data_IF_295110527349
#
_entry.id   IF_295110527349
#
_cell.length_a   1.000
_cell.length_b   1.000
_cell.length_c   1.000
_cell.angle_alpha   90.00
_cell.angle_beta   90.00
_cell.angle_gamma   90.00
#
_symmetry.space_group_name_H-M   'P 1'
#
loop_
_entity.id
_entity.type
_entity.pdbx_description
1 polymer ?
2 water ?
#
# COMPACT_ATOMS: atom_id res chain seq x y z
N UNK A 1 -28.23 18.33 -16.29
CA UNK A 1 -28.65 17.13 -15.59
C UNK A 1 -28.13 15.89 -16.26
N UNK A 2 -28.08 16.02 -17.68
CA UNK A 2 -27.64 14.76 -18.35
C UNK A 2 -26.15 14.44 -18.11
N UNK A 3 -25.31 15.48 -18.07
CA UNK A 3 -23.88 15.33 -17.76
C UNK A 3 -23.65 14.82 -16.33
N UNK A 4 -24.44 15.33 -15.38
CA UNK A 4 -24.34 14.92 -13.98
C UNK A 4 -24.74 13.44 -13.85
N UNK A 5 -25.84 13.08 -14.51
CA UNK A 5 -26.31 11.68 -14.54
C UNK A 5 -25.25 10.76 -15.18
N UNK A 6 -24.68 11.19 -16.30
CA UNK A 6 -23.60 10.46 -16.96
C UNK A 6 -22.44 10.16 -15.99
N UNK A 7 -22.03 11.20 -15.26
CA UNK A 7 -20.94 11.08 -14.29
C UNK A 7 -21.28 10.16 -13.12
N UNK A 8 -22.53 10.22 -12.63
CA UNK A 8 -23.00 9.28 -11.61
C UNK A 8 -22.77 7.83 -12.04
N UNK A 9 -23.09 7.53 -13.30
CA UNK A 9 -22.96 6.18 -13.84
C UNK A 9 -21.52 5.72 -14.02
N UNK A 10 -20.66 6.60 -14.57
CA UNK A 10 -19.22 6.29 -14.66
C UNK A 10 -18.64 6.09 -13.25
N UNK A 11 -18.98 7.01 -12.36
CA UNK A 11 -18.55 6.96 -10.95
C UNK A 11 -18.93 5.66 -10.27
N UNK A 12 -20.16 5.21 -10.51
CA UNK A 12 -20.64 3.95 -9.95
C UNK A 12 -19.82 2.75 -10.42
N UNK A 13 -19.54 2.69 -11.71
CA UNK A 13 -18.69 1.64 -12.27
C UNK A 13 -17.29 1.64 -11.66
N UNK A 14 -16.70 2.82 -11.55
CA UNK A 14 -15.35 2.96 -10.98
C UNK A 14 -15.30 2.51 -9.52
N UNK A 15 -16.38 2.81 -8.79
CA UNK A 15 -16.46 2.50 -7.36
C UNK A 15 -16.50 1.00 -7.06
N UNK A 16 -16.70 0.17 -8.08
CA UNK A 16 -16.65 -1.28 -7.82
C UNK A 16 -15.24 -1.85 -7.90
N UNK A 17 -14.29 -1.09 -8.45
CA UNK A 17 -12.92 -1.59 -8.65
C UNK A 17 -12.32 -2.08 -7.33
N UNK A 18 -12.55 -1.33 -6.25
CA UNK A 18 -11.96 -1.66 -4.95
C UNK A 18 -12.41 -2.97 -4.33
N UNK A 19 -13.52 -3.53 -4.83
CA UNK A 19 -14.01 -4.83 -4.39
C UNK A 19 -13.02 -5.95 -4.72
N UNK A 20 -12.07 -5.69 -5.65
CA UNK A 20 -11.05 -6.69 -5.95
C UNK A 20 -10.20 -7.01 -4.70
N UNK A 21 -10.06 -6.01 -3.82
CA UNK A 21 -9.33 -6.17 -2.56
C UNK A 21 -9.97 -7.18 -1.62
N UNK A 22 -11.28 -7.07 -1.44
CA UNK A 22 -12.05 -8.05 -0.67
C UNK A 22 -12.06 -9.43 -1.34
N UNK A 23 -12.15 -9.48 -2.66
CA UNK A 23 -12.12 -10.76 -3.39
C UNK A 23 -10.84 -11.54 -3.09
N UNK A 24 -9.72 -10.84 -3.16
CA UNK A 24 -8.41 -11.42 -2.84
C UNK A 24 -8.28 -11.62 -1.32
N UNK A 25 -8.68 -10.62 -0.54
CA UNK A 25 -8.48 -10.67 0.90
C UNK A 25 -9.23 -11.83 1.57
N UNK A 26 -10.49 -12.01 1.21
CA UNK A 26 -11.30 -13.08 1.80
C UNK A 26 -10.60 -14.43 1.55
N UNK A 27 -10.11 -14.59 0.32
CA UNK A 27 -9.37 -15.78 -0.10
C UNK A 27 -8.08 -16.04 0.69
N UNK A 28 -7.30 -14.98 0.92
CA UNK A 28 -6.07 -15.07 1.72
C UNK A 28 -6.38 -15.57 3.16
N UNK A 29 -7.45 -15.05 3.75
CA UNK A 29 -7.89 -15.51 5.10
C UNK A 29 -8.25 -17.00 5.06
N UNK A 30 -9.08 -17.39 4.09
CA UNK A 30 -9.51 -18.78 3.98
C UNK A 30 -8.37 -19.76 3.63
N UNK A 31 -7.42 -19.29 2.83
CA UNK A 31 -6.20 -20.04 2.54
C UNK A 31 -5.38 -20.32 3.81
N UNK A 32 -5.24 -19.32 4.66
CA UNK A 32 -4.52 -19.50 5.94
C UNK A 32 -5.27 -20.48 6.84
N UNK A 33 -6.59 -20.36 6.88
CA UNK A 33 -7.40 -21.28 7.68
C UNK A 33 -7.15 -22.72 7.26
N UNK A 34 -7.24 -22.97 5.95
CA UNK A 34 -7.06 -24.33 5.41
C UNK A 34 -5.64 -24.83 5.71
N UNK A 35 -4.64 -23.97 5.46
CA UNK A 35 -3.27 -24.39 5.68
C UNK A 35 -2.99 -24.60 7.18
N UNK A 36 -3.55 -23.74 8.03
CA UNK A 36 -3.41 -23.87 9.47
C UNK A 36 -4.02 -25.17 10.02
N UNK A 37 -5.23 -25.49 9.56
CA UNK A 37 -5.94 -26.71 10.00
C UNK A 37 -5.21 -27.96 9.48
N UNK A 38 -4.70 -27.92 8.25
CA UNK A 38 -4.01 -29.07 7.68
C UNK A 38 -2.74 -29.41 8.48
N UNK A 39 -2.01 -28.38 8.90
CA UNK A 39 -0.77 -28.55 9.69
C UNK A 39 -1.01 -28.93 11.14
N UNK A 40 -2.12 -28.45 11.71
CA UNK A 40 -2.45 -28.70 13.10
C UNK A 40 -3.98 -28.84 13.27
N UNK A 41 -4.54 -30.02 12.92
CA UNK A 41 -5.99 -30.16 12.97
C UNK A 41 -6.61 -29.81 14.31
N UNK A 42 -5.88 -30.08 15.41
CA UNK A 42 -6.39 -29.79 16.75
C UNK A 42 -6.70 -28.29 16.99
N UNK A 43 -6.17 -27.40 16.15
CA UNK A 43 -6.34 -25.95 16.35
C UNK A 43 -7.63 -25.39 15.67
N UNK A 44 -8.33 -26.26 14.95
CA UNK A 44 -9.49 -25.85 14.15
C UNK A 44 -10.50 -24.94 14.88
N UNK A 45 -10.89 -25.32 16.10
CA UNK A 45 -11.89 -24.54 16.86
C UNK A 45 -11.38 -23.18 17.33
N UNK A 46 -10.06 -23.03 17.40
CA UNK A 46 -9.44 -21.76 17.75
C UNK A 46 -9.35 -20.82 16.55
N UNK A 47 -8.87 -21.34 15.41
CA UNK A 47 -8.62 -20.46 14.26
C UNK A 47 -9.86 -20.20 13.38
N UNK A 48 -10.87 -21.07 13.43
CA UNK A 48 -12.08 -20.83 12.64
C UNK A 48 -12.77 -19.49 12.96
N UNK A 49 -12.98 -19.15 14.27
CA UNK A 49 -13.57 -17.82 14.56
C UNK A 49 -12.66 -16.66 14.14
N UNK A 50 -11.34 -16.86 14.17
CA UNK A 50 -10.41 -15.83 13.69
C UNK A 50 -10.58 -15.60 12.21
N UNK A 51 -10.82 -16.67 11.46
CA UNK A 51 -11.05 -16.59 10.03
C UNK A 51 -12.36 -15.84 9.71
N UNK A 52 -13.40 -16.11 10.49
CA UNK A 52 -14.69 -15.43 10.31
C UNK A 52 -14.53 -13.93 10.54
N UNK A 53 -13.81 -13.55 11.59
CA UNK A 53 -13.54 -12.13 11.87
C UNK A 53 -12.72 -11.49 10.76
N UNK A 54 -11.66 -12.19 10.35
CA UNK A 54 -10.78 -11.72 9.29
C UNK A 54 -11.53 -11.47 7.99
N UNK A 55 -12.32 -12.45 7.57
CA UNK A 55 -13.08 -12.29 6.34
C UNK A 55 -14.10 -11.14 6.45
N UNK A 56 -14.79 -11.05 7.59
CA UNK A 56 -15.79 -10.00 7.80
C UNK A 56 -15.17 -8.60 7.68
N UNK A 57 -13.97 -8.42 8.25
CA UNK A 57 -13.29 -7.13 8.22
C UNK A 57 -12.77 -6.78 6.82
N UNK A 58 -12.19 -7.76 6.13
CA UNK A 58 -11.78 -7.58 4.74
C UNK A 58 -12.97 -7.25 3.83
N UNK A 59 -14.06 -8.02 3.98
CA UNK A 59 -15.29 -7.80 3.23
C UNK A 59 -15.87 -6.40 3.44
N UNK A 60 -15.81 -5.90 4.67
CA UNK A 60 -16.31 -4.57 5.01
C UNK A 60 -15.75 -3.47 4.09
N UNK A 61 -14.49 -3.61 3.68
CA UNK A 61 -13.86 -2.61 2.81
C UNK A 61 -14.52 -2.60 1.43
N UNK A 62 -14.82 -3.79 0.92
CA UNK A 62 -15.57 -3.93 -0.34
C UNK A 62 -16.97 -3.37 -0.21
N UNK A 63 -17.60 -3.59 0.94
CA UNK A 63 -18.93 -3.04 1.18
C UNK A 63 -18.96 -1.51 1.24
N UNK A 64 -17.87 -0.90 1.72
CA UNK A 64 -17.70 0.55 1.65
C UNK A 64 -17.71 1.03 0.19
N UNK A 65 -16.98 0.33 -0.67
CA UNK A 65 -16.97 0.64 -2.11
C UNK A 65 -18.37 0.51 -2.72
N UNK A 66 -19.04 -0.60 -2.41
CA UNK A 66 -20.38 -0.86 -2.93
C UNK A 66 -21.39 0.20 -2.46
N UNK A 67 -21.27 0.66 -1.22
CA UNK A 67 -22.12 1.73 -0.68
C UNK A 67 -22.00 3.03 -1.49
N UNK A 68 -20.77 3.37 -1.86
CA UNK A 68 -20.51 4.56 -2.69
C UNK A 68 -21.15 4.38 -4.07
N UNK A 69 -20.95 3.19 -4.66
CA UNK A 69 -21.60 2.81 -5.91
C UNK A 69 -23.11 3.02 -5.86
N UNK A 70 -23.74 2.51 -4.81
CA UNK A 70 -25.20 2.61 -4.68
C UNK A 70 -25.67 4.05 -4.45
N UNK A 71 -24.90 4.81 -3.69
CA UNK A 71 -25.21 6.23 -3.47
C UNK A 71 -25.18 7.00 -4.79
N UNK A 72 -24.25 6.63 -5.67
CA UNK A 72 -24.13 7.25 -6.99
C UNK A 72 -25.26 6.82 -7.93
N UNK A 73 -25.67 5.55 -7.82
CA UNK A 73 -26.77 5.02 -8.61
C UNK A 73 -28.17 5.42 -8.12
N UNK A 74 -28.29 5.62 -6.80
CA UNK A 74 -29.59 5.81 -6.17
C UNK A 74 -29.56 6.91 -5.09
N UNK B 1 -21.08 25.00 -12.90
CA UNK B 1 -21.82 24.25 -11.89
C UNK B 1 -22.01 22.80 -12.26
N UNK B 2 -22.56 22.39 -13.51
CA UNK B 2 -22.86 21.00 -14.01
C UNK B 2 -21.58 20.16 -14.11
N UNK B 3 -20.57 20.71 -14.79
CA UNK B 3 -19.28 20.04 -14.99
C UNK B 3 -18.54 19.82 -13.66
N UNK B 4 -18.60 20.80 -12.76
CA UNK B 4 -18.00 20.69 -11.43
C UNK B 4 -18.67 19.56 -10.64
N UNK B 5 -20.00 19.53 -10.66
CA UNK B 5 -20.73 18.46 -9.97
C UNK B 5 -20.40 17.09 -10.57
N UNK B 6 -20.37 17.03 -11.91
CA UNK B 6 -19.96 15.82 -12.62
C UNK B 6 -18.59 15.32 -12.12
N UNK B 7 -17.63 16.26 -12.02
CA UNK B 7 -16.28 15.93 -11.55
C UNK B 7 -16.26 15.40 -10.11
N UNK B 8 -17.07 15.99 -9.24
CA UNK B 8 -17.15 15.53 -7.84
C UNK B 8 -17.57 14.07 -7.76
N UNK B 9 -18.53 13.69 -8.59
CA UNK B 9 -19.05 12.32 -8.58
C UNK B 9 -18.08 11.31 -9.19
N UNK B 10 -17.42 11.69 -10.28
CA UNK B 10 -16.33 10.85 -10.85
C UNK B 10 -15.20 10.72 -9.83
N UNK B 11 -14.83 11.84 -9.20
CA UNK B 11 -13.77 11.86 -8.20
C UNK B 11 -14.08 11.00 -6.99
N UNK B 12 -15.35 10.99 -6.59
CA UNK B 12 -15.80 10.18 -5.45
C UNK B 12 -15.62 8.69 -5.73
N UNK B 13 -15.97 8.27 -6.95
CA UNK B 13 -15.77 6.86 -7.36
C UNK B 13 -14.30 6.46 -7.39
N UNK B 14 -13.46 7.32 -7.94
CA UNK B 14 -12.02 7.08 -8.00
C UNK B 14 -11.41 6.94 -6.60
N UNK B 15 -11.94 7.74 -5.66
CA UNK B 15 -11.42 7.77 -4.29
C UNK B 15 -11.66 6.48 -3.51
N UNK B 16 -12.47 5.57 -4.06
CA UNK B 16 -12.67 4.29 -3.37
C UNK B 16 -11.69 3.20 -3.82
N UNK B 17 -10.99 3.42 -4.94
CA UNK B 17 -10.04 2.43 -5.47
C UNK B 17 -9.02 2.04 -4.40
N UNK B 18 -8.52 3.03 -3.67
CA UNK B 18 -7.53 2.81 -2.61
C UNK B 18 -7.94 1.86 -1.49
N UNK B 19 -9.25 1.67 -1.32
CA UNK B 19 -9.76 0.72 -0.32
C UNK B 19 -9.35 -0.73 -0.59
N UNK B 20 -8.95 -1.04 -1.82
CA UNK B 20 -8.47 -2.40 -2.12
C UNK B 20 -7.23 -2.76 -1.27
N UNK B 21 -6.43 -1.74 -0.92
CA UNK B 21 -5.21 -1.95 -0.12
C UNK B 21 -5.55 -2.44 1.28
N UNK B 22 -6.57 -1.82 1.88
CA UNK B 22 -7.10 -2.26 3.17
C UNK B 22 -7.77 -3.63 3.06
N UNK B 23 -8.50 -3.88 1.97
CA UNK B 23 -9.14 -5.20 1.81
C UNK B 23 -8.10 -6.32 1.82
N UNK B 24 -6.98 -6.07 1.14
CA UNK B 24 -5.90 -7.05 1.06
C UNK B 24 -5.09 -7.05 2.36
N UNK B 25 -4.82 -5.86 2.88
CA UNK B 25 -3.95 -5.72 4.06
C UNK B 25 -4.56 -6.37 5.29
N UNK B 26 -5.85 -6.11 5.53
CA UNK B 26 -6.54 -6.74 6.68
C UNK B 26 -6.40 -8.28 6.61
N UNK B 27 -6.63 -8.82 5.42
CA UNK B 27 -6.49 -10.27 5.19
C UNK B 27 -5.09 -10.82 5.48
N UNK B 28 -4.08 -10.08 5.04
CA UNK B 28 -2.69 -10.46 5.26
C UNK B 28 -2.40 -10.56 6.78
N UNK B 29 -2.91 -9.60 7.54
CA UNK B 29 -2.74 -9.62 9.00
C UNK B 29 -3.40 -10.85 9.63
N UNK B 30 -4.65 -11.11 9.24
CA UNK B 30 -5.39 -12.24 9.79
C UNK B 30 -4.83 -13.58 9.35
N UNK B 31 -4.32 -13.65 8.12
CA UNK B 31 -3.62 -14.85 7.67
C UNK B 31 -2.38 -15.18 8.54
N UNK B 32 -1.58 -14.15 8.83
CA UNK B 32 -0.41 -14.31 9.71
C UNK B 32 -0.84 -14.74 11.11
N UNK B 33 -1.92 -14.13 11.61
CA UNK B 33 -2.48 -14.53 12.90
C UNK B 33 -2.82 -16.02 12.91
N UNK B 34 -3.57 -16.47 11.89
CA UNK B 34 -4.02 -17.86 11.82
C UNK B 34 -2.82 -18.81 11.70
N UNK B 35 -1.89 -18.46 10.82
CA UNK B 35 -0.72 -19.31 10.64
C UNK B 35 0.17 -19.36 11.88
N UNK B 36 0.35 -18.23 12.56
CA UNK B 36 1.15 -18.19 13.78
C UNK B 36 0.55 -18.98 14.93
N UNK B 37 -0.76 -18.86 15.10
CA UNK B 37 -1.47 -19.63 16.13
C UNK B 37 -1.46 -21.14 15.82
N UNK B 38 -1.60 -21.51 14.55
CA UNK B 38 -1.55 -22.92 14.18
C UNK B 38 -0.18 -23.53 14.47
N UNK B 39 0.88 -22.76 14.21
CA UNK B 39 2.24 -23.22 14.48
C UNK B 39 2.60 -23.20 15.96
N UNK B 40 1.99 -22.30 16.72
CA UNK B 40 2.33 -22.13 18.13
C UNK B 40 1.11 -21.64 18.92
N UNK B 41 0.17 -22.56 19.24
CA UNK B 41 -1.06 -22.14 19.94
C UNK B 41 -0.81 -21.34 21.22
N UNK B 42 0.30 -21.63 21.91
CA UNK B 42 0.60 -20.99 23.19
C UNK B 42 0.81 -19.46 23.10
N UNK B 43 1.07 -18.95 21.89
CA UNK B 43 1.40 -17.53 21.69
C UNK B 43 0.16 -16.67 21.40
N UNK B 44 -1.02 -17.29 21.36
CA UNK B 44 -2.21 -16.62 20.82
C UNK B 44 -2.59 -15.32 21.56
N UNK B 45 -2.49 -15.32 22.89
CA UNK B 45 -2.78 -14.11 23.71
C UNK B 45 -1.81 -12.97 23.41
N UNK B 46 -0.59 -13.31 22.98
CA UNK B 46 0.41 -12.30 22.62
C UNK B 46 0.16 -11.70 21.20
N UNK B 47 -0.10 -12.56 20.22
CA UNK B 47 -0.20 -12.11 18.83
C UNK B 47 -1.59 -11.56 18.43
N UNK B 48 -2.64 -12.00 19.14
CA UNK B 48 -3.99 -11.50 18.85
C UNK B 48 -4.11 -9.97 18.93
N UNK B 49 -3.60 -9.32 20.02
CA UNK B 49 -3.63 -7.85 20.04
C UNK B 49 -2.78 -7.22 18.94
N UNK B 50 -1.67 -7.87 18.56
CA UNK B 50 -0.89 -7.38 17.41
C UNK B 50 -1.70 -7.38 16.13
N UNK B 51 -2.50 -8.43 15.93
CA UNK B 51 -3.38 -8.52 14.78
C UNK B 51 -4.45 -7.42 14.79
N UNK B 52 -5.00 -7.12 15.97
CA UNK B 52 -6.00 -6.04 16.06
C UNK B 52 -5.38 -4.69 15.72
N UNK B 53 -4.21 -4.40 16.30
CA UNK B 53 -3.48 -3.18 15.96
C UNK B 53 -3.16 -3.10 14.46
N UNK B 54 -2.67 -4.21 13.90
CA UNK B 54 -2.32 -4.26 12.47
C UNK B 54 -3.52 -3.99 11.58
N UNK B 55 -4.63 -4.67 11.87
CA UNK B 55 -5.87 -4.48 11.13
C UNK B 55 -6.34 -3.01 11.18
N UNK B 56 -6.34 -2.41 12.37
CA UNK B 56 -6.83 -1.05 12.57
C UNK B 56 -6.01 -0.02 11.79
N UNK B 57 -4.69 -0.19 11.81
CA UNK B 57 -3.82 0.73 11.10
C UNK B 57 -3.94 0.57 9.57
N UNK B 58 -4.10 -0.66 9.10
CA UNK B 58 -4.33 -0.91 7.67
C UNK B 58 -5.68 -0.34 7.24
N UNK B 59 -6.71 -0.62 8.03
CA UNK B 59 -8.05 -0.08 7.77
C UNK B 59 -8.08 1.45 7.73
N UNK B 60 -7.25 2.10 8.57
CA UNK B 60 -7.17 3.56 8.64
C UNK B 60 -6.83 4.19 7.29
N UNK B 61 -5.94 3.56 6.52
CA UNK B 61 -5.61 4.03 5.17
C UNK B 61 -6.82 4.03 4.23
N UNK B 62 -7.65 2.99 4.35
CA UNK B 62 -8.87 2.91 3.56
C UNK B 62 -9.90 3.94 4.02
N UNK B 63 -9.96 4.18 5.33
CA UNK B 63 -10.85 5.23 5.86
C UNK B 63 -10.45 6.64 5.39
N UNK B 64 -9.15 6.87 5.17
CA UNK B 64 -8.69 8.14 4.60
C UNK B 64 -9.24 8.35 3.19
N UNK B 65 -9.24 7.29 2.39
CA UNK B 65 -9.81 7.30 1.04
C UNK B 65 -11.30 7.60 1.08
N UNK B 66 -12.01 6.84 1.93
CA UNK B 66 -13.45 7.03 2.13
C UNK B 66 -13.80 8.46 2.55
N UNK B 67 -12.96 9.04 3.41
CA UNK B 67 -13.10 10.42 3.87
C UNK B 67 -13.16 11.39 2.69
N UNK B 68 -12.23 11.24 1.75
CA UNK B 68 -12.18 12.07 0.57
C UNK B 68 -13.41 11.82 -0.30
N UNK B 69 -13.81 10.55 -0.39
CA UNK B 69 -15.00 10.17 -1.14
C UNK B 69 -16.25 10.87 -0.63
N UNK B 70 -16.41 10.90 0.69
CA UNK B 70 -17.60 11.52 1.29
C UNK B 70 -17.56 13.06 1.23
N UNK B 71 -16.36 13.64 1.33
CA UNK B 71 -16.18 15.08 1.11
C UNK B 71 -16.63 15.48 -0.30
N UNK B 72 -16.27 14.66 -1.29
CA UNK B 72 -16.69 14.89 -2.68
C UNK B 72 -18.18 14.66 -2.90
N UNK B 73 -18.74 13.61 -2.28
CA UNK B 73 -20.17 13.30 -2.41
C UNK B 73 -21.08 14.30 -1.69
N UNK B 74 -20.67 14.73 -0.51
CA UNK B 74 -21.54 15.53 0.33
C UNK B 74 -20.99 16.93 0.59
N UNK C 1 -12.95 28.53 -15.47
CA UNK C 1 -12.73 28.20 -14.07
C UNK C 1 -13.46 26.96 -13.64
N UNK C 2 -14.67 26.53 -14.27
CA UNK C 2 -15.38 25.21 -14.17
C UNK C 2 -14.45 24.06 -14.50
N UNK C 3 -13.60 24.26 -15.51
CA UNK C 3 -12.67 23.23 -15.96
C UNK C 3 -11.57 22.98 -14.93
N UNK C 4 -11.03 24.06 -14.37
CA UNK C 4 -9.99 23.99 -13.36
C UNK C 4 -10.52 23.34 -12.08
N UNK C 5 -11.69 23.80 -11.63
CA UNK C 5 -12.35 23.20 -10.45
C UNK C 5 -12.63 21.71 -10.61
N UNK C 6 -13.20 21.38 -11.77
CA UNK C 6 -13.46 19.99 -12.13
C UNK C 6 -12.17 19.15 -12.03
N UNK C 7 -11.07 19.71 -12.55
CA UNK C 7 -9.76 19.07 -12.52
C UNK C 7 -9.21 18.87 -11.10
N UNK C 8 -9.47 19.83 -10.21
CA UNK C 8 -9.05 19.72 -8.81
C UNK C 8 -9.72 18.54 -8.13
N UNK C 9 -11.02 18.37 -8.39
CA UNK C 9 -11.77 17.31 -7.73
C UNK C 9 -11.44 15.92 -8.27
N UNK C 10 -11.25 15.82 -9.58
CA UNK C 10 -10.81 14.57 -10.20
C UNK C 10 -9.40 14.22 -9.70
N UNK C 11 -8.52 15.21 -9.69
CA UNK C 11 -7.15 15.05 -9.22
C UNK C 11 -7.08 14.62 -7.77
N UNK C 12 -7.94 15.20 -6.93
CA UNK C 12 -8.01 14.84 -5.51
C UNK C 12 -8.38 13.36 -5.34
N UNK C 13 -9.35 12.90 -6.12
CA UNK C 13 -9.73 11.49 -6.13
C UNK C 13 -8.59 10.57 -6.54
N UNK C 14 -7.92 10.93 -7.64
CA UNK C 14 -6.81 10.14 -8.17
C UNK C 14 -5.66 10.04 -7.15
N UNK C 15 -5.46 11.12 -6.37
CA UNK C 15 -4.40 11.24 -5.37
C UNK C 15 -4.52 10.29 -4.18
N UNK C 16 -5.71 9.71 -3.99
CA UNK C 16 -5.90 8.75 -2.89
C UNK C 16 -5.53 7.30 -3.28
N UNK C 17 -5.38 7.03 -4.59
CA UNK C 17 -5.08 5.67 -5.06
C UNK C 17 -3.82 5.13 -4.39
N UNK C 18 -2.78 5.96 -4.33
CA UNK C 18 -1.49 5.54 -3.76
C UNK C 18 -1.54 5.05 -2.32
N UNK C 19 -2.61 5.43 -1.59
CA UNK C 19 -2.86 4.93 -0.24
C UNK C 19 -3.03 3.40 -0.14
N UNK C 20 -3.34 2.75 -1.25
CA UNK C 20 -3.42 1.29 -1.25
C UNK C 20 -2.06 0.68 -0.85
N UNK C 21 -0.97 1.40 -1.15
CA UNK C 21 0.39 0.90 -0.86
C UNK C 21 0.65 0.84 0.63
N UNK C 22 0.23 1.88 1.35
CA UNK C 22 0.31 1.92 2.80
C UNK C 22 -0.65 0.89 3.42
N UNK C 23 -1.85 0.74 2.86
CA UNK C 23 -2.78 -0.31 3.31
C UNK C 23 -2.17 -1.69 3.30
N UNK C 24 -1.50 -2.02 2.19
CA UNK C 24 -0.82 -3.31 2.03
C UNK C 24 0.48 -3.35 2.86
N UNK C 25 1.28 -2.29 2.80
CA UNK C 25 2.56 -2.25 3.50
C UNK C 25 2.44 -2.41 5.03
N UNK C 26 1.56 -1.63 5.64
CA UNK C 26 1.34 -1.72 7.09
C UNK C 26 1.00 -3.16 7.50
N UNK C 27 0.13 -3.80 6.71
CA UNK C 27 -0.24 -5.19 6.92
C UNK C 27 0.94 -6.14 6.83
N UNK C 28 1.80 -5.94 5.83
CA UNK C 28 2.99 -6.77 5.63
C UNK C 28 3.92 -6.73 6.85
N UNK C 29 4.12 -5.52 7.39
CA UNK C 29 4.97 -5.32 8.57
C UNK C 29 4.38 -6.06 9.77
N UNK C 30 3.07 -5.87 10.01
CA UNK C 30 2.40 -6.56 11.11
C UNK C 30 2.33 -8.07 10.98
N UNK C 31 2.18 -8.56 9.75
CA UNK C 31 2.24 -10.01 9.50
C UNK C 31 3.62 -10.58 9.87
N UNK C 32 4.69 -9.86 9.50
CA UNK C 32 6.05 -10.31 9.82
C UNK C 32 6.25 -10.32 11.34
N UNK C 33 5.71 -9.31 12.01
CA UNK C 33 5.76 -9.22 13.48
C UNK C 33 5.10 -10.45 14.12
N UNK C 34 3.89 -10.77 13.65
CA UNK C 34 3.13 -11.90 14.18
C UNK C 34 3.87 -13.22 13.90
N UNK C 35 4.35 -13.40 12.67
CA UNK C 35 5.05 -14.64 12.36
C UNK C 35 6.38 -14.75 13.12
N UNK C 36 7.10 -13.63 13.26
CA UNK C 36 8.36 -13.60 14.01
C UNK C 36 8.21 -13.95 15.48
N UNK C 37 7.19 -13.35 16.11
CA UNK C 37 6.89 -13.63 17.51
C UNK C 37 6.38 -15.07 17.72
N UNK C 38 5.56 -15.57 16.78
CA UNK C 38 5.06 -16.94 16.87
C UNK C 38 6.21 -17.94 16.85
N UNK C 39 7.19 -17.69 15.98
CA UNK C 39 8.36 -18.58 15.85
C UNK C 39 9.38 -18.45 16.99
N UNK C 40 9.47 -17.27 17.60
CA UNK C 40 10.45 -17.01 18.65
C UNK C 40 9.87 -15.97 19.61
N UNK C 41 8.99 -16.41 20.54
CA UNK C 41 8.33 -15.50 21.48
C UNK C 41 9.27 -14.58 22.24
N UNK C 42 10.47 -15.06 22.59
CA UNK C 42 11.44 -14.25 23.35
C UNK C 42 11.94 -12.98 22.61
N UNK C 43 11.70 -12.89 21.31
CA UNK C 43 12.20 -11.75 20.52
C UNK C 43 11.23 -10.54 20.51
N UNK C 44 10.06 -10.73 21.10
CA UNK C 44 8.98 -9.74 21.02
C UNK C 44 9.43 -8.29 21.29
N UNK C 45 10.13 -8.07 22.41
CA UNK C 45 10.53 -6.71 22.80
C UNK C 45 11.56 -6.10 21.86
N UNK C 46 12.27 -6.93 21.12
CA UNK C 46 13.22 -6.47 20.11
C UNK C 46 12.50 -6.05 18.82
N UNK C 47 11.56 -6.87 18.36
CA UNK C 47 10.98 -6.66 17.03
C UNK C 47 9.75 -5.74 17.03
N UNK C 48 9.09 -5.62 18.18
CA UNK C 48 7.92 -4.76 18.24
C UNK C 48 8.24 -3.29 17.88
N UNK C 49 9.34 -2.72 18.45
CA UNK C 49 9.69 -1.36 18.00
C UNK C 49 10.10 -1.28 16.51
N UNK C 50 10.69 -2.34 15.97
CA UNK C 50 10.99 -2.37 14.53
C UNK C 50 9.69 -2.30 13.71
N UNK C 51 8.64 -2.95 14.18
CA UNK C 51 7.35 -2.95 13.48
C UNK C 51 6.66 -1.59 13.54
N UNK C 52 6.82 -0.90 14.67
CA UNK C 52 6.28 0.45 14.82
C UNK C 52 6.97 1.43 13.85
N UNK C 53 8.30 1.37 13.80
CA UNK C 53 9.07 2.16 12.83
C UNK C 53 8.65 1.83 11.39
N UNK C 54 8.60 0.53 11.08
CA UNK C 54 8.16 0.05 9.76
C UNK C 54 6.79 0.56 9.33
N UNK C 55 5.81 0.42 10.22
CA UNK C 55 4.46 0.88 9.92
C UNK C 55 4.45 2.38 9.62
N UNK C 56 5.14 3.15 10.47
CA UNK C 56 5.12 4.61 10.40
C UNK C 56 5.74 5.11 9.10
N UNK C 57 6.83 4.46 8.67
CA UNK C 57 7.48 4.83 7.41
C UNK C 57 6.63 4.46 6.19
N UNK C 58 6.02 3.27 6.22
CA UNK C 58 5.09 2.87 5.15
C UNK C 58 3.89 3.83 5.09
N UNK C 59 3.29 4.11 6.24
CA UNK C 59 2.16 5.04 6.31
C UNK C 59 2.48 6.44 5.78
N UNK C 60 3.70 6.93 6.04
CA UNK C 60 4.12 8.25 5.57
C UNK C 60 3.96 8.42 4.05
N UNK C 61 4.18 7.36 3.28
CA UNK C 61 4.04 7.42 1.82
C UNK C 61 2.59 7.72 1.46
N UNK C 62 1.66 7.13 2.20
CA UNK C 62 0.24 7.35 2.01
C UNK C 62 -0.18 8.73 2.46
N UNK C 63 0.44 9.20 3.53
CA UNK C 63 0.16 10.54 4.01
C UNK C 63 0.66 11.61 3.02
N UNK C 64 1.73 11.30 2.27
CA UNK C 64 2.13 12.18 1.16
C UNK C 64 1.03 12.26 0.10
N UNK C 65 0.46 11.11 -0.29
CA UNK C 65 -0.66 11.08 -1.23
C UNK C 65 -1.82 11.95 -0.75
N UNK C 66 -2.22 11.73 0.50
CA UNK C 66 -3.35 12.44 1.09
C UNK C 66 -3.08 13.95 1.19
N UNK C 67 -1.81 14.31 1.43
CA UNK C 67 -1.38 15.70 1.46
C UNK C 67 -1.66 16.40 0.12
N UNK C 68 -1.31 15.72 -0.96
CA UNK C 68 -1.59 16.22 -2.32
C UNK C 68 -3.11 16.28 -2.56
N UNK C 69 -3.83 15.26 -2.11
CA UNK C 69 -5.29 15.24 -2.15
C UNK C 69 -5.90 16.48 -1.49
N UNK C 70 -5.43 16.81 -0.29
CA UNK C 70 -5.98 17.95 0.45
C UNK C 70 -5.58 19.30 -0.16
N UNK C 71 -4.36 19.37 -0.68
CA UNK C 71 -3.90 20.55 -1.41
C UNK C 71 -4.83 20.84 -2.60
N UNK C 72 -5.24 19.79 -3.31
CA UNK C 72 -6.16 19.90 -4.44
C UNK C 72 -7.61 20.20 -4.01
N UNK C 73 -8.02 19.64 -2.88
CA UNK C 73 -9.37 19.87 -2.35
C UNK C 73 -9.56 21.26 -1.72
N UNK C 74 -8.53 21.76 -1.03
CA UNK C 74 -8.68 22.93 -0.16
C UNK C 74 -7.71 24.07 -0.48
N UNK C 75 -6.51 23.74 -0.93
CA UNK C 75 -5.49 24.75 -1.23
C UNK C 75 -5.71 25.41 -2.58
N UNK D 1 -5.18 28.91 -21.20
CA UNK D 1 -4.57 28.84 -19.87
C UNK D 1 -5.40 28.04 -18.89
N UNK D 2 -6.82 27.95 -18.95
CA UNK D 2 -7.64 27.06 -18.06
C UNK D 2 -7.39 25.56 -18.32
N UNK D 3 -7.23 25.20 -19.59
CA UNK D 3 -6.96 23.81 -19.97
C UNK D 3 -5.60 23.33 -19.43
N UNK D 4 -4.60 24.21 -19.52
CA UNK D 4 -3.25 23.90 -19.05
C UNK D 4 -3.22 23.73 -17.53
N UNK D 5 -3.92 24.61 -16.80
CA UNK D 5 -3.99 24.54 -15.35
C UNK D 5 -4.73 23.28 -14.90
N UNK D 6 -5.83 22.99 -15.59
CA UNK D 6 -6.58 21.74 -15.38
C UNK D 6 -5.65 20.52 -15.52
N UNK D 7 -4.83 20.53 -16.57
CA UNK D 7 -3.90 19.45 -16.86
C UNK D 7 -2.84 19.28 -15.77
N UNK D 8 -2.37 20.40 -15.23
CA UNK D 8 -1.39 20.37 -14.14
C UNK D 8 -1.96 19.69 -12.90
N UNK D 9 -3.21 20.00 -12.56
CA UNK D 9 -3.84 19.41 -11.38
C UNK D 9 -4.20 17.93 -11.55
N UNK D 10 -4.64 17.56 -12.76
CA UNK D 10 -4.85 16.14 -13.12
C UNK D 10 -3.52 15.39 -13.06
N UNK D 11 -2.51 15.94 -13.73
CA UNK D 11 -1.15 15.40 -13.71
C UNK D 11 -0.57 15.26 -12.31
N UNK D 12 -0.79 16.24 -11.44
CA UNK D 12 -0.29 16.18 -10.07
C UNK D 12 -0.87 14.99 -9.29
N UNK D 13 -2.17 14.74 -9.44
CA UNK D 13 -2.81 13.59 -8.79
C UNK D 13 -2.31 12.25 -9.31
N UNK D 14 -2.17 12.14 -10.63
CA UNK D 14 -1.64 10.94 -11.27
C UNK D 14 -0.22 10.63 -10.77
N UNK D 15 0.56 11.69 -10.50
CA UNK D 15 1.96 11.59 -10.06
C UNK D 15 2.14 11.01 -8.67
N UNK D 16 1.05 10.91 -7.90
CA UNK D 16 1.16 10.30 -6.57
C UNK D 16 0.96 8.77 -6.60
N UNK D 17 0.40 8.24 -7.69
CA UNK D 17 0.11 6.80 -7.76
C UNK D 17 1.35 5.95 -7.44
N UNK D 18 2.49 6.34 -8.02
CA UNK D 18 3.73 5.58 -7.91
C UNK D 18 4.26 5.45 -6.49
N UNK D 19 3.78 6.32 -5.60
CA UNK D 19 4.07 6.21 -4.17
C UNK D 19 3.61 4.90 -3.53
N UNK D 20 2.66 4.21 -4.17
CA UNK D 20 2.24 2.90 -3.66
C UNK D 20 3.43 1.92 -3.64
N UNK D 21 4.35 2.10 -4.59
CA UNK D 21 5.54 1.24 -4.70
C UNK D 21 6.44 1.35 -3.47
N UNK D 22 6.62 2.58 -2.98
CA UNK D 22 7.38 2.83 -1.76
C UNK D 22 6.63 2.36 -0.52
N UNK D 23 5.31 2.61 -0.46
CA UNK D 23 4.50 2.09 0.66
C UNK D 23 4.68 0.58 0.87
N UNK D 24 4.64 -0.16 -0.23
CA UNK D 24 4.79 -1.62 -0.19
C UNK D 24 6.27 -2.00 0.02
N UNK D 25 7.17 -1.36 -0.72
CA UNK D 25 8.59 -1.70 -0.63
C UNK D 25 9.18 -1.46 0.76
N UNK D 26 8.84 -0.35 1.40
CA UNK D 26 9.37 -0.06 2.74
C UNK D 26 8.96 -1.18 3.71
N UNK D 27 7.70 -1.61 3.58
CA UNK D 27 7.14 -2.70 4.37
C UNK D 27 7.87 -4.04 4.12
N UNK D 28 8.17 -4.32 2.86
CA UNK D 28 8.88 -5.57 2.49
C UNK D 28 10.25 -5.64 3.17
N UNK D 29 10.95 -4.51 3.19
CA UNK D 29 12.26 -4.41 3.86
C UNK D 29 12.12 -4.64 5.37
N UNK D 30 11.17 -3.94 6.00
CA UNK D 30 10.96 -4.11 7.43
C UNK D 30 10.46 -5.51 7.82
N UNK D 31 9.65 -6.10 6.95
CA UNK D 31 9.24 -7.51 7.12
C UNK D 31 10.44 -8.46 7.17
N UNK D 32 11.40 -8.28 6.25
CA UNK D 32 12.58 -9.13 6.21
C UNK D 32 13.44 -8.91 7.44
N UNK D 33 13.53 -7.66 7.88
CA UNK D 33 14.28 -7.32 9.10
C UNK D 33 13.72 -8.07 10.30
N UNK D 34 12.40 -7.99 10.47
CA UNK D 34 11.73 -8.62 11.60
C UNK D 34 11.92 -10.15 11.53
N UNK D 35 11.70 -10.72 10.34
CA UNK D 35 11.84 -12.16 10.19
C UNK D 35 13.29 -12.62 10.37
N UNK D 36 14.24 -11.85 9.86
CA UNK D 36 15.65 -12.18 10.01
C UNK D 36 16.10 -12.18 11.47
N UNK D 37 15.70 -11.16 12.21
CA UNK D 37 16.02 -11.03 13.63
C UNK D 37 15.32 -12.11 14.46
N UNK D 38 14.07 -12.42 14.15
CA UNK D 38 13.36 -13.52 14.83
C UNK D 38 14.09 -14.86 14.68
N UNK D 39 14.54 -15.14 13.46
CA UNK D 39 15.25 -16.40 13.15
C UNK D 39 16.66 -16.43 13.73
N UNK D 40 17.31 -15.27 13.81
CA UNK D 40 18.71 -15.21 14.26
C UNK D 40 18.95 -13.91 15.02
N UNK D 41 18.56 -13.85 16.31
CA UNK D 41 18.68 -12.59 17.05
C UNK D 41 20.08 -11.97 17.01
N UNK D 42 21.12 -12.81 16.99
CA UNK D 42 22.51 -12.34 17.01
C UNK D 42 22.90 -11.50 15.78
N UNK D 43 22.10 -11.56 14.73
CA UNK D 43 22.40 -10.85 13.48
C UNK D 43 21.83 -9.41 13.45
N UNK D 44 21.11 -9.03 14.50
CA UNK D 44 20.39 -7.75 14.53
C UNK D 44 21.25 -6.55 14.09
N UNK D 45 22.44 -6.42 14.69
CA UNK D 45 23.33 -5.27 14.41
C UNK D 45 23.84 -5.26 12.97
N UNK D 46 23.90 -6.44 12.35
CA UNK D 46 24.36 -6.56 10.98
C UNK D 46 23.25 -6.15 9.99
N UNK D 47 22.03 -6.65 10.21
CA UNK D 47 20.96 -6.45 9.23
C UNK D 47 20.18 -5.15 9.37
N UNK D 48 20.18 -4.55 10.56
CA UNK D 48 19.47 -3.30 10.77
C UNK D 48 19.93 -2.17 9.81
N UNK D 49 21.26 -1.97 9.67
CA UNK D 49 21.75 -0.99 8.68
C UNK D 49 21.36 -1.32 7.24
N UNK D 50 21.23 -2.61 6.91
CA UNK D 50 20.76 -3.04 5.59
C UNK D 50 19.31 -2.63 5.36
N UNK D 51 18.52 -2.69 6.43
CA UNK D 51 17.12 -2.32 6.37
C UNK D 51 16.99 -0.81 6.17
N UNK D 52 17.82 -0.04 6.87
CA UNK D 52 17.80 1.42 6.75
C UNK D 52 18.13 1.82 5.31
N UNK D 53 19.20 1.23 4.76
CA UNK D 53 19.58 1.48 3.36
C UNK D 53 18.49 1.09 2.36
N UNK D 54 17.92 -0.10 2.54
CA UNK D 54 16.86 -0.60 1.66
C UNK D 54 15.63 0.30 1.70
N UNK D 55 15.24 0.69 2.92
CA UNK D 55 14.13 1.63 3.10
C UNK D 55 14.35 2.97 2.38
N UNK D 56 15.53 3.56 2.59
CA UNK D 56 15.88 4.85 1.98
C UNK D 56 15.82 4.80 0.45
N UNK D 57 16.38 3.75 -0.13
CA UNK D 57 16.40 3.60 -1.58
C UNK D 57 15.01 3.36 -2.17
N UNK D 58 14.19 2.56 -1.48
CA UNK D 58 12.79 2.38 -1.87
C UNK D 58 12.01 3.70 -1.77
N UNK D 59 12.16 4.40 -0.64
CA UNK D 59 11.50 5.67 -0.40
C UNK D 59 11.87 6.72 -1.47
N UNK D 60 13.15 6.75 -1.87
CA UNK D 60 13.63 7.65 -2.93
C UNK D 60 12.79 7.61 -4.20
N UNK D 61 12.32 6.42 -4.59
CA UNK D 61 11.46 6.29 -5.79
C UNK D 61 10.14 7.05 -5.63
N UNK D 62 9.55 6.98 -4.43
CA UNK D 62 8.34 7.72 -4.11
C UNK D 62 8.58 9.22 -4.08
N UNK D 63 9.75 9.61 -3.56
CA UNK D 63 10.14 11.01 -3.52
C UNK D 63 10.33 11.60 -4.91
N UNK D 64 10.80 10.80 -5.88
CA UNK D 64 10.85 11.22 -7.29
C UNK D 64 9.45 11.48 -7.85
N UNK D 65 8.49 10.62 -7.49
CA UNK D 65 7.08 10.84 -7.85
C UNK D 65 6.55 12.15 -7.24
N UNK D 66 6.80 12.34 -5.96
CA UNK D 66 6.31 13.52 -5.25
C UNK D 66 6.91 14.81 -5.79
N UNK D 67 8.16 14.74 -6.24
CA UNK D 67 8.87 15.85 -6.87
C UNK D 67 8.15 16.34 -8.12
N UNK D 68 7.75 15.40 -8.97
CA UNK D 68 7.02 15.70 -10.21
C UNK D 68 5.64 16.28 -9.87
N UNK D 69 5.00 15.71 -8.83
CA UNK D 69 3.72 16.19 -8.32
C UNK D 69 3.76 17.68 -7.95
N UNK D 70 4.77 18.06 -7.18
CA UNK D 70 4.91 19.43 -6.73
C UNK D 70 5.35 20.37 -7.86
N UNK D 71 6.19 19.89 -8.77
CA UNK D 71 6.50 20.66 -9.99
C UNK D 71 5.20 21.02 -10.71
N UNK D 72 4.31 20.04 -10.84
CA UNK D 72 3.00 20.24 -11.50
C UNK D 72 2.04 21.11 -10.68
N UNK D 73 2.00 20.91 -9.36
CA UNK D 73 1.13 21.69 -8.48
C UNK D 73 1.49 23.18 -8.38
N UNK D 74 2.79 23.50 -8.43
CA UNK D 74 3.25 24.87 -8.14
C UNK D 74 4.09 25.46 -9.27
N UNK E 1 -1.74 25.28 -28.93
CA UNK E 1 -0.54 25.22 -28.08
C UNK E 1 -0.86 24.84 -26.66
N UNK E 2 -2.11 25.30 -26.20
CA UNK E 2 -2.71 24.89 -24.89
C UNK E 2 -2.91 23.38 -24.82
N UNK E 3 -3.42 22.81 -25.92
CA UNK E 3 -3.67 21.37 -26.01
C UNK E 3 -2.39 20.52 -25.90
N UNK E 4 -1.33 20.94 -26.57
CA UNK E 4 -0.05 20.23 -26.50
C UNK E 4 0.58 20.34 -25.11
N UNK E 5 0.56 21.55 -24.54
CA UNK E 5 1.05 21.79 -23.19
C UNK E 5 0.33 20.96 -22.15
N UNK E 6 -1.00 20.92 -22.26
CA UNK E 6 -1.83 20.08 -21.40
C UNK E 6 -1.39 18.62 -21.42
N UNK E 7 -1.16 18.11 -22.63
CA UNK E 7 -0.76 16.73 -22.86
C UNK E 7 0.63 16.43 -22.30
N UNK E 8 1.52 17.40 -22.39
CA UNK E 8 2.86 17.27 -21.81
C UNK E 8 2.74 17.08 -20.29
N UNK E 9 1.87 17.85 -19.64
CA UNK E 9 1.78 17.79 -18.19
C UNK E 9 1.07 16.55 -17.68
N UNK E 10 0.05 16.09 -18.42
CA UNK E 10 -0.63 14.85 -18.09
C UNK E 10 0.29 13.65 -18.38
N UNK E 11 0.98 13.70 -19.52
CA UNK E 11 1.96 12.68 -19.88
C UNK E 11 3.07 12.56 -18.86
N UNK E 12 3.54 13.71 -18.35
CA UNK E 12 4.60 13.73 -17.34
C UNK E 12 4.16 13.03 -16.04
N UNK E 13 2.92 13.28 -15.63
CA UNK E 13 2.36 12.60 -14.45
C UNK E 13 2.21 11.09 -14.63
N UNK E 14 1.67 10.69 -15.78
CA UNK E 14 1.52 9.26 -16.10
C UNK E 14 2.87 8.53 -16.10
N UNK E 15 3.90 9.23 -16.59
CA UNK E 15 5.26 8.72 -16.71
C UNK E 15 5.91 8.34 -15.39
N UNK E 16 5.34 8.78 -14.27
CA UNK E 16 5.91 8.45 -12.95
C UNK E 16 5.34 7.13 -12.37
N UNK E 17 4.23 6.65 -12.94
CA UNK E 17 3.57 5.45 -12.40
C UNK E 17 4.55 4.27 -12.37
N UNK E 18 5.28 4.08 -13.47
CA UNK E 18 6.26 2.99 -13.55
C UNK E 18 7.30 2.94 -12.44
N UNK E 19 7.50 4.05 -11.73
CA UNK E 19 8.44 4.11 -10.61
C UNK E 19 8.04 3.21 -9.45
N UNK E 20 6.77 2.84 -9.39
CA UNK E 20 6.31 1.88 -8.37
C UNK E 20 7.08 0.56 -8.51
N UNK E 21 7.48 0.25 -9.74
CA UNK E 21 8.23 -1.01 -10.02
C UNK E 21 9.57 -1.06 -9.30
N UNK E 22 10.34 0.02 -9.45
CA UNK E 22 11.60 0.20 -8.72
C UNK E 22 11.37 0.30 -7.19
N UNK E 23 10.31 0.98 -6.77
CA UNK E 23 9.97 1.05 -5.33
C UNK E 23 9.88 -0.35 -4.72
N UNK E 24 9.12 -1.22 -5.39
CA UNK E 24 8.94 -2.59 -4.92
C UNK E 24 10.19 -3.45 -5.16
N UNK E 25 10.79 -3.31 -6.33
CA UNK E 25 11.92 -4.14 -6.72
C UNK E 25 13.14 -3.93 -5.83
N UNK E 26 13.49 -2.67 -5.59
CA UNK E 26 14.61 -2.36 -4.70
C UNK E 26 14.40 -3.05 -3.33
N UNK E 27 13.18 -2.95 -2.83
CA UNK E 27 12.82 -3.58 -1.56
C UNK E 27 13.01 -5.09 -1.57
N UNK E 28 12.56 -5.74 -2.64
CA UNK E 28 12.70 -7.19 -2.82
C UNK E 28 14.18 -7.63 -2.75
N UNK E 29 15.04 -6.86 -3.41
CA UNK E 29 16.49 -7.12 -3.37
C UNK E 29 17.03 -7.03 -1.93
N UNK E 30 16.69 -5.95 -1.23
CA UNK E 30 17.17 -5.77 0.15
C UNK E 30 16.57 -6.77 1.15
N UNK E 31 15.32 -7.19 0.90
CA UNK E 31 14.72 -8.25 1.72
C UNK E 31 15.49 -9.56 1.60
N UNK E 32 15.85 -9.90 0.36
CA UNK E 32 16.64 -11.09 0.08
C UNK E 32 18.01 -11.02 0.74
N UNK E 33 18.64 -9.84 0.68
CA UNK E 33 19.94 -9.62 1.33
C UNK E 33 19.84 -9.90 2.83
N UNK E 34 18.85 -9.29 3.48
CA UNK E 34 18.61 -9.46 4.92
C UNK E 34 18.30 -10.93 5.28
N UNK E 35 17.42 -11.57 4.52
CA UNK E 35 17.08 -12.95 4.82
C UNK E 35 18.27 -13.89 4.56
N UNK E 36 19.02 -13.64 3.49
CA UNK E 36 20.20 -14.46 3.20
C UNK E 36 21.31 -14.33 4.24
N UNK E 37 21.55 -13.12 4.69
CA UNK E 37 22.56 -12.87 5.74
C UNK E 37 22.12 -13.43 7.11
N UNK E 38 20.83 -13.33 7.45
CA UNK E 38 20.32 -13.89 8.71
C UNK E 38 20.48 -15.42 8.74
N UNK E 39 20.26 -16.06 7.60
CA UNK E 39 20.38 -17.52 7.50
C UNK E 39 21.83 -17.99 7.46
N UNK E 40 22.70 -17.17 6.88
CA UNK E 40 24.12 -17.51 6.69
C UNK E 40 24.99 -16.27 6.80
N UNK E 41 25.27 -15.80 8.04
CA UNK E 41 26.06 -14.56 8.21
C UNK E 41 27.40 -14.57 7.46
N UNK E 42 28.05 -15.73 7.36
CA UNK E 42 29.37 -15.82 6.71
C UNK E 42 29.35 -15.47 5.22
N UNK E 43 28.17 -15.38 4.62
CA UNK E 43 28.05 -15.11 3.18
C UNK E 43 27.91 -13.60 2.85
N UNK E 44 27.88 -12.78 3.90
CA UNK E 44 27.59 -11.35 3.75
C UNK E 44 28.43 -10.63 2.67
N UNK E 45 29.75 -10.88 2.67
CA UNK E 45 30.67 -10.16 1.78
C UNK E 45 30.50 -10.59 0.32
N UNK E 46 29.95 -11.77 0.12
CA UNK E 46 29.67 -12.29 -1.21
C UNK E 46 28.37 -11.69 -1.78
N UNK E 47 27.31 -11.69 -0.97
CA UNK E 47 25.99 -11.30 -1.49
C UNK E 47 25.75 -9.79 -1.50
N UNK E 48 26.51 -9.05 -0.68
CA UNK E 48 26.27 -7.60 -0.61
C UNK E 48 26.48 -6.88 -1.94
N UNK E 49 27.57 -7.17 -2.67
CA UNK E 49 27.74 -6.60 -4.01
C UNK E 49 26.66 -7.06 -5.00
N UNK E 50 26.14 -8.27 -4.82
CA UNK E 50 25.02 -8.75 -5.64
C UNK E 50 23.78 -7.89 -5.39
N UNK E 51 23.55 -7.53 -4.14
CA UNK E 51 22.43 -6.67 -3.79
C UNK E 51 22.61 -5.25 -4.36
N UNK E 52 23.83 -4.71 -4.32
CA UNK E 52 24.09 -3.39 -4.92
C UNK E 52 23.81 -3.41 -6.43
N UNK E 53 24.31 -4.44 -7.13
CA UNK E 53 24.02 -4.61 -8.56
C UNK E 53 22.51 -4.75 -8.86
N UNK E 54 21.84 -5.62 -8.11
CA UNK E 54 20.39 -5.82 -8.25
C UNK E 54 19.59 -4.55 -8.06
N UNK E 55 19.90 -3.81 -7.00
CA UNK E 55 19.27 -2.52 -6.73
C UNK E 55 19.48 -1.55 -7.88
N UNK E 56 20.72 -1.43 -8.34
CA UNK E 56 21.06 -0.48 -9.40
C UNK E 56 20.28 -0.78 -10.69
N UNK E 57 20.20 -2.05 -11.06
CA UNK E 57 19.52 -2.45 -12.30
C UNK E 57 18.00 -2.23 -12.21
N UNK E 58 17.40 -2.61 -11.09
CA UNK E 58 15.98 -2.33 -10.83
C UNK E 58 15.71 -0.80 -10.83
N UNK E 59 16.56 -0.06 -10.13
CA UNK E 59 16.47 1.40 -10.07
C UNK E 59 16.52 2.05 -11.46
N UNK E 60 17.40 1.53 -12.33
CA UNK E 60 17.54 2.05 -13.70
C UNK E 60 16.21 2.10 -14.45
N UNK E 61 15.33 1.11 -14.23
CA UNK E 61 14.03 1.07 -14.91
C UNK E 61 13.18 2.28 -14.52
N UNK E 62 13.22 2.61 -13.23
CA UNK E 62 12.52 3.80 -12.71
C UNK E 62 13.13 5.09 -13.21
N UNK E 63 14.44 5.06 -13.45
CA UNK E 63 15.12 6.23 -14.00
C UNK E 63 14.74 6.49 -15.46
N UNK E 64 14.52 5.43 -16.23
CA UNK E 64 14.03 5.56 -17.61
C UNK E 64 12.64 6.22 -17.63
N UNK E 65 11.76 5.80 -16.71
CA UNK E 65 10.45 6.47 -16.51
C UNK E 65 10.59 7.96 -16.20
N UNK E 66 11.46 8.29 -15.24
CA UNK E 66 11.71 9.68 -14.83
C UNK E 66 12.30 10.52 -15.96
N UNK E 67 13.13 9.89 -16.79
CA UNK E 67 13.72 10.51 -17.98
C UNK E 67 12.63 11.00 -18.95
N UNK E 68 11.64 10.15 -19.21
CA UNK E 68 10.51 10.50 -20.07
C UNK E 68 9.68 11.63 -19.44
N UNK E 69 9.43 11.52 -18.14
CA UNK E 69 8.75 12.58 -17.37
C UNK E 69 9.42 13.95 -17.54
N UNK E 70 10.74 13.98 -17.37
CA UNK E 70 11.51 15.23 -17.46
C UNK E 70 11.57 15.75 -18.89
N UNK E 71 11.63 14.85 -19.88
CA UNK E 71 11.54 15.23 -21.29
C UNK E 71 10.22 15.93 -21.58
N UNK E 72 9.12 15.36 -21.07
CA UNK E 72 7.78 15.90 -21.25
C UNK E 72 7.59 17.23 -20.52
N UNK E 73 8.18 17.35 -19.33
CA UNK E 73 8.09 18.59 -18.55
C UNK E 73 8.92 19.72 -19.14
N UNK E 74 10.13 19.40 -19.58
CA UNK E 74 11.10 20.43 -19.96
C UNK E 74 11.45 20.46 -21.46
#
# INVERSE_FOLDING_TARGET
MQLVLAAKYIGAGISTIGLLGAGIGIAIVFAALINGVSRNPSIKDTVFPMAILGFALSEATGLFCLMVSFLLLFGV
MQLVLAAKYIGAGISTIGLLGAGIGIAIVFAALINGVSRNPSIKDTVFPMAILGFALSEATGLFCLMVSFLLLFGV
MQLVLAAKYIGAGISTIGLLGAGIGIAIVFAALINGVSRNPSIKDTVFPMAILGFALSEATGLFCLMVSFLLLFGV
MQLVLAAKYIGAGISTIGLLGAGIGIAIVFAALINGVSRNPSIKDTVFPMAILGFALSEATGLFCLMVSFLLLFGV
MQLVLAAKYIGAGISTIGLLGAGIGIAIVFAALINGVSRNPSIKDTVFPMAILGFALSEATGLFCLMVSFLLLFGV
#
